data_IF_948596134912
#
_entry.id   IF_948596134912
#
_cell.length_a   1.000
_cell.length_b   1.000
_cell.length_c   1.000
_cell.angle_alpha   90.00
_cell.angle_beta   90.00
_cell.angle_gamma   90.00
#
_symmetry.space_group_name_H-M   'P 1'
#
loop_
_entity.id
_entity.type
_entity.pdbx_description
1 polymer ?
#
# COMPACT_ATOMS: atom_id res chain seq x y z
N UNK A 1 35.94 5.53 -12.03
CA UNK A 1 34.45 5.62 -12.42
C UNK A 1 33.76 4.69 -12.42
N UNK A 2 33.01 4.14 -11.67
CA UNK A 2 31.90 3.02 -11.93
C UNK A 2 31.39 2.62 -11.24
N UNK A 3 31.69 2.89 -9.72
CA UNK A 3 30.45 2.68 -8.33
C UNK A 3 29.00 2.84 -8.62
N UNK A 4 28.99 4.11 -8.70
CA UNK A 4 27.54 4.84 -8.59
C UNK A 4 26.33 4.44 -9.82
N UNK A 5 26.31 3.26 -10.68
CA UNK A 5 25.58 2.66 -11.95
C UNK A 5 24.89 1.55 -11.37
N UNK A 6 25.17 0.76 -10.10
CA UNK A 6 24.41 -0.37 -9.54
C UNK A 6 23.39 0.26 -8.80
N UNK A 7 23.76 1.01 -8.02
CA UNK A 7 22.61 1.62 -6.60
C UNK A 7 21.42 2.10 -7.48
N UNK A 8 22.10 3.23 -8.52
CA UNK A 8 21.13 3.71 -9.24
C UNK A 8 19.68 2.86 -9.72
N UNK A 9 20.21 2.49 -10.43
CA UNK A 9 19.23 0.79 -10.83
C UNK A 9 18.31 0.15 -9.91
N UNK A 10 19.38 0.00 -8.96
CA UNK A 10 18.29 -0.59 -7.43
C UNK A 10 17.50 0.37 -7.22
N UNK A 11 17.51 1.41 -6.75
CA UNK A 11 16.49 2.67 -6.65
C UNK A 11 15.79 2.69 -7.37
N UNK A 12 16.38 2.70 -8.80
CA UNK A 12 15.05 2.62 -10.04
C UNK A 12 13.78 1.55 -9.77
N UNK A 13 14.30 0.14 -9.36
CA UNK A 13 13.30 -0.92 -9.29
C UNK A 13 12.55 -0.52 -7.99
N UNK A 14 13.05 -0.38 -6.63
CA UNK A 14 12.29 0.30 -5.46
C UNK A 14 11.80 1.12 -5.63
N UNK A 15 11.98 2.16 -6.16
CA UNK A 15 10.77 3.29 -6.80
C UNK A 15 9.66 2.84 -7.82
N UNK A 16 10.19 1.68 -8.65
CA UNK A 16 9.02 1.10 -9.66
C UNK A 16 8.21 0.12 -8.95
N UNK A 17 8.63 -0.58 -8.15
CA UNK A 17 7.79 -1.11 -6.89
C UNK A 17 7.03 -0.16 -6.15
N UNK A 18 7.28 0.28 -6.10
CA UNK A 18 6.17 2.11 -4.74
C UNK A 18 5.56 2.43 -5.40
N UNK A 19 5.78 2.77 -6.92
CA UNK A 19 5.06 3.16 -7.89
C UNK A 19 4.05 2.88 -8.70
N UNK A 20 4.22 1.39 -8.92
CA UNK A 20 3.30 0.35 -9.52
C UNK A 20 1.84 0.75 -9.13
N UNK A 21 0.92 1.37 -9.90
CA UNK A 21 -0.41 1.55 -9.86
C UNK A 21 -1.11 0.13 -9.12
N UNK A 22 -1.37 0.33 -8.00
CA UNK A 22 -1.83 -0.57 -6.95
C UNK A 22 -3.19 -0.85 -7.90
N UNK A 23 -4.01 -1.74 -8.39
CA UNK A 23 -4.76 -1.56 -8.80
C UNK A 23 -6.20 -1.36 -8.54
N UNK A 24 -6.98 -0.26 -8.63
CA UNK A 24 -7.83 0.52 -7.96
C UNK A 24 -9.03 -0.78 -7.24
N UNK A 25 -8.60 -0.99 -6.08
CA UNK A 25 -9.44 -1.83 -5.50
C UNK A 25 -10.20 -1.03 -5.47
N UNK A 26 -11.86 -1.69 -5.67
CA UNK A 26 -13.35 -0.89 -5.45
C UNK A 26 -13.11 -0.89 -3.74
N UNK A 27 -14.01 0.39 -3.24
CA UNK A 27 -14.52 0.67 -1.50
C UNK A 27 -15.35 -0.46 -1.25
N UNK A 28 -15.88 -1.12 -1.72
CA UNK A 28 -16.63 -2.36 -1.33
C UNK A 28 -15.27 -3.51 -0.82
N UNK A 29 -14.60 -4.39 -2.15
CA UNK A 29 -13.59 -4.71 -1.40
C UNK A 29 -12.82 -4.21 -0.29
N UNK A 30 -11.68 -2.91 -0.33
CA UNK A 30 -11.32 -2.24 0.27
C UNK A 30 -11.65 -2.48 2.03
N UNK A 31 -13.10 -2.25 2.34
CA UNK A 31 -13.96 -2.29 3.41
C UNK A 31 -14.19 -3.68 3.57
N UNK A 32 -14.41 -5.05 3.40
CA UNK A 32 -14.65 -6.16 3.32
C UNK A 32 -13.54 -6.81 3.71
N UNK A 33 -11.98 -6.42 3.21
CA UNK A 33 -10.51 -7.01 3.64
C UNK A 33 -10.18 -6.12 5.19
N UNK A 34 -10.81 -5.00 5.29
CA UNK A 34 -10.71 -4.44 6.68
C UNK A 34 -11.55 -4.99 7.58
N UNK A 35 -12.80 -5.33 7.59
CA UNK A 35 -13.71 -6.03 8.35
C UNK A 35 -12.80 -7.37 8.39
N UNK A 36 -12.36 -7.82 7.85
CA UNK A 36 -11.88 -9.47 7.85
C UNK A 36 -10.70 -9.36 8.85
N UNK A 37 -9.78 -8.27 8.30
CA UNK A 37 -8.64 -8.23 8.89
C UNK A 37 -8.90 -8.26 10.54
N UNK A 38 -9.23 -7.08 10.85
CA UNK A 38 -10.07 -6.50 12.09
C UNK A 38 -10.57 -7.66 12.79
N UNK A 39 -11.65 -8.56 12.13
CA UNK A 39 -12.16 -9.84 12.89
C UNK A 39 -10.90 -11.00 13.13
N UNK A 40 -9.96 -10.90 12.55
CA UNK A 40 -8.69 -11.82 12.52
C UNK A 40 -7.79 -11.64 14.05
N UNK A 41 -8.11 -10.18 14.01
CA UNK A 41 -7.34 -9.69 14.98
C UNK A 41 -5.99 -8.94 14.80
N UNK A 42 -5.96 -8.35 13.22
CA UNK A 42 -4.97 -8.08 12.61
C UNK A 42 -4.71 -6.55 13.15
N UNK A 43 -3.54 -6.26 12.90
CA UNK A 43 -3.32 -4.51 13.37
C UNK A 43 -3.30 -4.09 11.92
N UNK A 44 -4.35 -3.12 11.76
CA UNK A 44 -4.82 -2.25 10.57
C UNK A 44 -4.10 -0.95 10.78
N UNK A 45 -3.32 -0.16 9.46
CA UNK A 45 -3.40 0.99 10.32
C UNK A 45 -3.06 1.57 8.58
N UNK A 46 -3.67 2.96 8.95
CA UNK A 46 -3.95 3.71 7.69
C UNK A 46 -2.86 5.07 7.89
N UNK A 47 -1.93 5.39 7.21
CA UNK A 47 -1.04 6.17 6.85
C UNK A 47 -0.86 6.91 5.93
N UNK A 48 -1.08 8.28 5.27
CA UNK A 48 -0.70 9.14 4.27
C UNK A 48 -1.42 8.02 3.23
N UNK A 49 -2.59 7.85 3.41
CA UNK A 49 -3.86 7.05 1.86
C UNK A 49 -2.97 5.76 2.02
N UNK A 50 -1.97 5.05 2.83
CA UNK A 50 -1.69 4.22 2.19
C UNK A 50 -2.22 3.11 3.53
N UNK A 51 -3.11 2.04 3.10
CA UNK A 51 -3.36 1.04 4.57
C UNK A 51 -2.34 -0.20 4.25
N UNK A 52 -2.49 -0.50 5.58
CA UNK A 52 -1.51 -1.57 6.37
C UNK A 52 -1.99 -2.32 6.88
N UNK A 53 -2.06 -4.06 7.07
CA UNK A 53 -2.30 -5.04 7.75
C UNK A 53 -0.86 -5.45 8.39
N UNK A 54 -0.87 -5.38 9.65
CA UNK A 54 0.32 -6.43 10.46
C UNK A 54 2.30 -5.20 9.32
N UNK A 55 1.95 -4.24 9.13
CA UNK A 55 2.71 -3.12 8.99
C UNK A 55 3.44 -3.99 7.37
N UNK A 56 2.51 -4.65 6.61
CA UNK A 56 2.71 -4.81 5.22
C UNK A 56 1.44 -4.03 3.86
N UNK A 57 2.40 -3.36 3.50
CA UNK A 57 1.40 -2.59 2.71
C UNK A 57 -0.20 -3.20 1.67
N UNK A 58 -1.19 -2.94 1.83
CA UNK A 58 -2.23 -3.60 1.21
C UNK A 58 -2.50 -2.46 0.02
N UNK A 59 -2.79 -1.32 -0.13
CA UNK A 59 -3.03 -0.64 -1.17
C UNK A 59 -3.20 0.56 -0.70
N UNK A 60 -3.08 1.83 -1.74
CA UNK A 60 -2.78 3.17 -1.47
C UNK A 60 -4.92 3.49 -2.08
N UNK A 61 -5.60 3.80 -0.77
CA UNK A 61 -6.58 4.38 -0.76
C UNK A 61 -6.61 6.08 -1.79
N UNK A 62 -7.26 6.12 -2.88
CA UNK A 62 -7.29 7.10 -4.00
C UNK A 62 -7.53 8.25 -2.94
N UNK A 63 -7.02 9.47 -3.00
CA UNK A 63 -7.72 11.01 -2.70
C UNK A 63 -9.08 11.07 -3.01
N UNK A 64 -10.25 11.67 -2.35
CA UNK A 64 -11.38 11.77 -1.76
C UNK A 64 -12.10 10.45 -1.92
N UNK A 65 -11.65 9.53 -1.23
CA UNK A 65 -12.35 8.22 -0.79
C UNK A 65 -12.56 8.41 1.00
N UNK A 66 -13.97 8.39 1.33
CA UNK A 66 -14.14 8.59 2.55
C UNK A 66 -14.43 7.22 3.13
N UNK A 67 -13.56 6.29 4.55
CA UNK A 67 -13.79 4.80 4.43
C UNK A 67 -14.39 5.41 5.72
N UNK A 68 -15.37 4.70 6.35
CA UNK A 68 -15.70 4.40 7.88
C UNK A 68 -15.87 2.84 7.92
N UNK A 69 -15.35 2.57 9.09
CA UNK A 69 -15.02 1.59 9.30
C UNK A 69 -15.13 0.75 10.85
#
# INVERSE_FOLDING_TARGET
MGVGMGVAMMMQQAGALVGAPVPAADLSTINAEIRKAKAEGRTVTMVNGALYFDYQLVTRIPPHFDIHV
#
